data_IF_464906819529
#
_entry.id   IF_464906819529
#
_cell.length_a   1.000
_cell.length_b   1.000
_cell.length_c   1.000
_cell.angle_alpha   90.00
_cell.angle_beta   90.00
_cell.angle_gamma   90.00
#
_symmetry.space_group_name_H-M   'P 1'
#
loop_
_entity.id
_entity.type
_entity.pdbx_description
1 polymer ?
#
# COMPACT_ATOMS: atom_id res chain seq x y z
N UNK A 1 13.58 -8.06 7.82
CA UNK A 1 13.71 -8.12 6.28
C UNK A 1 13.58 -6.67 5.87
N UNK A 2 14.38 -6.25 5.53
CA UNK A 2 14.16 -4.90 4.64
C UNK A 2 12.93 -5.24 3.35
N UNK A 3 12.08 -4.45 2.94
CA UNK A 3 10.96 -4.58 2.40
C UNK A 3 10.11 -2.77 2.37
N UNK A 4 9.62 -2.41 1.10
CA UNK A 4 8.53 -1.46 1.27
C UNK A 4 7.32 -1.83 2.53
N UNK A 5 7.48 -0.66 3.03
CA UNK A 5 6.41 -0.81 4.01
C UNK A 5 5.44 0.08 3.83
N UNK A 6 4.28 -0.48 2.50
CA UNK A 6 2.92 0.27 2.43
C UNK A 6 2.20 1.41 2.64
N UNK A 7 1.77 0.85 4.22
CA UNK A 7 1.19 1.53 4.69
C UNK A 7 1.65 2.58 5.01
N UNK A 8 2.59 2.80 5.73
CA UNK A 8 3.66 3.72 6.32
C UNK A 8 3.75 4.76 5.21
N UNK A 9 4.01 4.06 4.00
CA UNK A 9 4.32 4.89 2.56
C UNK A 9 3.13 5.93 2.23
N UNK A 10 2.32 5.21 2.37
CA UNK A 10 0.99 5.88 2.58
C UNK A 10 0.68 6.77 3.23
N UNK A 11 0.90 6.79 4.26
CA UNK A 11 0.38 7.69 5.69
C UNK A 11 2.03 9.05 5.50
N UNK A 12 3.24 8.58 4.92
CA UNK A 12 4.53 9.70 4.28
C UNK A 12 3.95 10.41 3.45
N UNK A 13 2.99 9.98 2.64
CA UNK A 13 2.48 10.13 1.22
C UNK A 13 1.37 11.61 1.92
N UNK A 14 0.55 10.92 2.74
CA UNK A 14 -0.22 12.19 3.28
C UNK A 14 0.19 12.84 3.79
N UNK A 15 1.74 13.20 4.37
CA UNK A 15 2.53 14.14 5.07
C UNK A 15 2.82 15.27 4.35
N UNK A 16 3.54 14.72 2.66
CA UNK A 16 3.54 15.49 1.73
C UNK A 16 2.69 16.14 0.70
N UNK A 17 2.10 15.51 0.72
CA UNK A 17 0.67 16.37 -0.05
C UNK A 17 0.17 17.19 1.29
N UNK A 18 0.46 17.13 2.18
CA UNK A 18 -0.11 18.46 2.91
C UNK A 18 0.46 19.63 3.01
N UNK A 19 2.30 19.78 2.44
CA UNK A 19 2.98 20.18 2.15
C UNK A 19 2.45 21.74 1.31
N UNK A 20 2.64 22.67 1.73
CA UNK A 20 1.58 24.20 0.80
C UNK A 20 2.26 24.09 -0.19
N UNK A 21 3.61 24.30 -0.67
CA UNK A 21 4.89 24.00 -1.80
C UNK A 21 5.91 23.68 -1.47
N UNK A 22 5.28 22.24 -1.55
CA UNK A 22 6.61 21.36 -1.71
C UNK A 22 7.90 21.71 -3.31
N UNK A 23 8.82 20.86 -3.17
CA UNK A 23 10.14 21.11 -4.15
C UNK A 23 9.23 20.47 -5.23
N UNK A 24 10.49 20.95 -6.47
CA UNK A 24 10.49 20.17 -7.54
C UNK A 24 10.92 18.41 -6.90
N UNK A 25 11.94 18.22 -6.30
CA UNK A 25 12.34 16.94 -5.98
C UNK A 25 10.70 15.91 -4.91
N UNK A 26 10.22 17.09 -3.99
CA UNK A 26 9.07 16.44 -2.98
C UNK A 26 7.82 16.00 -4.26
N UNK A 27 7.64 16.82 -5.19
CA UNK A 27 6.87 16.73 -5.94
C UNK A 27 7.05 15.47 -6.98
N UNK A 28 8.26 15.24 -7.22
CA UNK A 28 8.42 14.11 -8.35
C UNK A 28 8.26 12.67 -7.31
N UNK A 29 8.74 13.12 -5.63
CA UNK A 29 8.30 12.09 -4.73
C UNK A 29 7.03 11.87 -4.79
N UNK A 30 6.10 12.23 -4.80
CA UNK A 30 4.63 12.28 -4.67
C UNK A 30 4.23 11.81 -5.88
N UNK A 31 4.36 12.14 -7.08
CA UNK A 31 4.21 11.46 -8.18
C UNK A 31 4.50 9.84 -8.39
N UNK A 32 5.94 9.99 -7.85
CA UNK A 32 6.54 8.44 -7.82
C UNK A 32 5.54 7.25 -6.87
N UNK A 33 5.51 7.77 -6.04
CA UNK A 33 4.76 6.49 -4.46
C UNK A 33 3.23 6.78 -5.02
N UNK A 34 2.46 7.85 -5.13
CA UNK A 34 1.01 7.84 -5.97
C UNK A 34 0.81 6.57 -7.07
N UNK A 35 2.00 6.81 -7.65
CA UNK A 35 1.86 6.17 -9.04
C UNK A 35 2.07 4.62 -8.57
N UNK A 36 2.96 4.35 -7.53
CA UNK A 36 3.57 2.71 -7.26
C UNK A 36 2.54 2.13 -6.71
N UNK A 37 1.89 2.75 -5.73
CA UNK A 37 0.24 2.98 -4.71
C UNK A 37 -0.34 2.36 -5.88
N UNK A 38 -0.91 3.11 -6.87
CA UNK A 38 -1.90 2.57 -7.95
C UNK A 38 -1.50 1.88 -8.80
N UNK A 39 -0.38 1.18 -8.90
CA UNK A 39 0.08 0.26 -10.04
C UNK A 39 -0.05 -1.07 -8.78
N UNK A 40 0.12 -1.16 -8.05
CA UNK A 40 0.34 -2.65 -7.06
C UNK A 40 -0.87 -2.27 -6.04
N UNK A 41 -2.32 -2.02 -6.45
CA UNK A 41 -3.28 -2.29 -5.81
C UNK A 41 -3.71 -3.61 -6.43
N UNK A 42 -4.12 -4.39 -5.50
CA UNK A 42 -5.01 -5.75 -5.55
C UNK A 42 -6.16 -5.42 -6.01
N UNK A 43 -6.95 -5.85 -6.85
CA UNK A 43 -8.44 -5.91 -6.89
C UNK A 43 -9.05 -6.84 -7.39
N UNK A 44 -9.82 -6.98 -6.89
CA UNK A 44 -11.28 -8.33 -7.10
C UNK A 44 -11.15 -9.45 -5.57
N UNK A 45 -10.27 -8.95 -4.86
CA UNK A 45 -9.75 -9.70 -3.90
C UNK A 45 -10.36 -8.68 -2.46
N UNK A 46 -10.62 -9.43 -1.23
CA UNK A 46 -10.61 -9.08 -0.34
C UNK A 46 -9.95 -10.21 0.98
N UNK A 47 -9.77 -9.30 2.10
CA UNK A 47 -8.97 -10.08 3.10
C UNK A 47 -10.22 -10.71 3.85
N UNK A 48 -10.41 -11.87 4.17
CA UNK A 48 -11.32 -12.31 4.57
C UNK A 48 -11.22 -11.97 6.64
N UNK A 49 -11.92 -11.54 6.92
CA UNK A 49 -12.21 -11.18 8.43
C UNK A 49 -11.77 -12.14 9.45
N UNK A 50 -12.60 -13.28 9.30
CA UNK A 50 -11.95 -14.56 9.98
C UNK A 50 -10.84 -15.66 9.45
N UNK A 51 -10.84 -16.12 8.53
CA UNK A 51 -10.10 -16.60 8.22
C UNK A 51 -8.51 -16.45 7.46
N UNK A 52 -8.64 -14.19 7.70
CA UNK A 52 -7.45 -14.33 6.90
C UNK A 52 -6.22 -14.73 6.23
N UNK A 53 -7.55 -14.76 4.89
CA UNK A 53 -6.15 -15.36 3.60
C UNK A 53 -7.33 -13.97 2.79
N UNK A 54 -6.91 -14.24 1.49
CA UNK A 54 -7.09 -13.64 0.52
C UNK A 54 -8.50 -14.65 -0.21
N UNK A 55 -8.98 -14.05 -0.77
CA UNK A 55 -10.09 -14.48 -1.08
C UNK A 55 -10.86 -13.66 -2.03
N UNK A 56 -11.00 -14.28 -3.91
CA UNK A 56 -12.09 -13.09 -4.96
C UNK A 56 -13.21 -12.78 -3.88
N UNK A 57 -13.47 -11.66 -4.73
CA UNK A 57 -14.03 -11.22 -4.42
C UNK A 57 -14.82 -9.95 -5.21
N UNK A 58 -15.23 -10.36 -6.66
CA UNK A 58 -15.31 -9.14 -8.17
C UNK A 58 -16.18 -8.03 -7.21
N UNK A 59 -15.49 -6.62 -7.64
CA UNK A 59 -16.04 -4.97 -7.26
C UNK A 59 -15.42 -5.17 -5.82
N UNK A 60 -14.69 -5.96 -5.16
CA UNK A 60 -14.13 -5.28 -4.10
C UNK A 60 -13.23 -4.33 -3.97
N UNK A 61 -13.34 -2.94 -3.43
CA UNK A 61 -11.98 -2.60 -3.50
C UNK A 61 -10.77 -2.61 -3.65
N UNK A 62 -9.14 -1.66 -3.42
CA UNK A 62 -8.11 -1.98 -3.74
C UNK A 62 -7.72 -2.37 -2.31
N UNK A 63 -6.90 -3.56 -2.21
CA UNK A 63 -5.65 -3.97 -1.60
C UNK A 63 -4.42 -3.69 -1.30
N UNK A 64 -3.95 -3.77 -0.34
CA UNK A 64 -1.96 -3.61 -0.51
C UNK A 64 -1.37 -4.88 0.24
N UNK A 65 -0.58 -4.58 0.28
CA UNK A 65 -0.36 -6.02 0.86
C UNK A 65 0.52 -4.88 1.85
N UNK A 66 1.22 -5.38 3.38
CA UNK A 66 1.96 -4.86 4.20
C UNK A 66 3.17 -4.72 3.97
N UNK A 67 3.65 -5.22 3.42
CA UNK A 67 5.21 -5.85 2.80
C UNK A 67 5.28 -5.79 1.47
N UNK A 68 5.83 -5.12 0.85
CA UNK A 68 6.24 -5.54 -0.60
C UNK A 68 7.83 -5.50 -1.01
N UNK A 69 8.47 -6.63 -1.60
CA UNK A 69 9.82 -6.66 -1.36
C UNK A 69 10.44 -5.91 -2.25
N UNK A 70 11.41 -5.37 -2.53
CA UNK A 70 12.72 -4.67 -3.10
C UNK A 70 13.27 -4.99 -4.28
N UNK A 71 12.53 -4.23 -5.37
CA UNK A 71 12.74 -4.49 -6.62
C UNK A 71 12.06 -5.32 -7.89
N UNK A 72 10.90 -6.57 -6.72
CA UNK A 72 10.04 -7.38 -7.48
C UNK A 72 8.60 -6.42 -7.13
N UNK A 73 8.48 -6.01 -6.21
CA UNK A 73 7.47 -5.35 -5.69
C UNK A 73 6.25 -6.81 -5.07
N UNK A 74 6.79 -7.67 -5.03
CA UNK A 74 6.16 -8.83 -4.98
C UNK A 74 6.01 -8.88 -3.11
N UNK A 75 4.45 -8.99 -3.14
CA UNK A 75 3.90 -9.49 -1.66
C UNK A 75 4.74 -10.23 -0.59
N UNK A 76 5.36 -10.16 0.07
CA UNK A 76 5.91 -10.79 1.21
C UNK A 76 5.38 -10.66 2.82
N UNK A 77 5.37 -12.05 3.49
CA UNK A 77 4.82 -12.20 4.59
C UNK A 77 6.09 -12.98 5.52
N UNK A 78 6.14 -12.71 6.70
CA UNK A 78 7.57 -13.21 8.08
C UNK A 78 6.46 -13.90 8.65
N UNK A 79 7.32 -14.78 9.36
CA UNK A 79 6.84 -15.68 10.76
C UNK A 79 7.22 -15.41 12.01
N UNK A 80 7.07 -16.18 13.14
CA UNK A 80 8.36 -16.01 14.24
C UNK A 80 9.39 -17.35 14.03
N UNK A 81 9.33 -18.09 13.21
CA UNK A 81 10.28 -18.69 12.85
C UNK A 81 11.42 -17.81 12.16
N UNK A 82 11.39 -16.74 11.77
CA UNK A 82 11.90 -15.51 11.22
C UNK A 82 12.02 -15.84 9.17
N UNK A 83 11.06 -16.82 8.72
CA UNK A 83 11.42 -17.17 7.75
C UNK A 83 10.54 -16.33 6.51
N UNK A 84 10.80 -15.72 5.58
CA UNK A 84 10.53 -15.36 4.15
C UNK A 84 9.44 -16.35 3.65
N UNK A 85 8.01 -15.87 3.51
CA UNK A 85 6.95 -16.47 2.80
C UNK A 85 6.51 -15.53 1.74
N UNK A 86 5.92 -16.04 0.42
CA UNK A 86 5.27 -15.92 -0.67
C UNK A 86 3.96 -15.94 -1.17
N UNK A 87 3.95 -16.63 -0.07
CA UNK A 87 2.12 -17.30 0.25
C UNK A 87 1.59 -17.10 1.74
N UNK A 88 0.58 -16.72 1.84
CA UNK A 88 0.23 -16.05 3.13
C UNK A 88 -0.61 -17.36 3.87
N UNK A 89 -0.32 -18.13 3.37
CA UNK A 89 -0.95 -19.66 3.59
C UNK A 89 -0.20 -20.14 4.02
N UNK A 90 1.26 -19.84 3.79
CA UNK A 90 2.71 -20.22 4.70
C UNK A 90 2.78 -19.81 5.85
N UNK A 91 1.67 -18.62 6.70
CA UNK A 91 2.24 -18.38 7.48
C UNK A 91 0.89 -18.74 8.22
N UNK A 92 1.86 -18.85 9.63
CA UNK A 92 1.01 -19.48 10.84
C UNK A 92 -0.90 -18.90 11.30
N UNK A 93 -1.24 -19.41 11.60
CA UNK A 93 -2.79 -18.55 11.94
C UNK A 93 -2.50 -17.76 13.28
N UNK A 94 -1.52 -17.91 14.05
CA UNK A 94 -1.24 -17.23 15.20
C UNK A 94 -0.81 -15.68 14.58
N UNK A 95 -0.14 -15.45 13.65
CA UNK A 95 0.48 -14.29 12.77
C UNK A 95 -0.65 -13.88 11.49
N UNK A 96 -1.29 -14.92 10.83
CA UNK A 96 -2.52 -14.37 10.27
C UNK A 96 -3.70 -13.67 11.59
N UNK A 97 -3.84 -14.18 12.53
CA UNK A 97 -5.02 -13.11 13.02
C UNK A 97 -4.41 -12.22 13.74
N UNK A 98 -3.45 -12.50 14.16
CA UNK A 98 -2.69 -11.21 15.72
C UNK A 98 -1.82 -9.74 14.39
N UNK A 99 -1.67 -10.56 12.98
CA UNK A 99 -1.22 -9.22 12.53
C UNK A 99 -1.97 -8.42 11.08
N UNK A 100 -2.33 -7.40 10.27
CA UNK A 100 -2.62 -7.27 9.36
C UNK A 100 -1.74 -7.08 8.20
N UNK A 101 -1.68 -8.08 7.71
CA UNK A 101 -1.09 -8.32 6.42
C UNK A 101 -1.09 -8.21 4.94
N UNK A 102 -2.46 -7.42 4.80
CA UNK A 102 -3.12 -6.48 3.59
C UNK A 102 -3.94 -5.41 4.43
N UNK A 103 -4.39 -4.32 4.02
CA UNK A 103 -4.83 -3.25 4.45
C UNK A 103 -5.42 -2.22 2.72
N UNK A 104 -6.65 -2.00 3.03
CA UNK A 104 -6.95 -0.94 1.95
C UNK A 104 -6.65 0.60 2.60
N UNK A 105 -5.64 1.08 3.41
CA UNK A 105 -5.84 2.08 3.87
C UNK A 105 -4.76 3.10 3.04
N UNK A 106 -4.19 2.86 1.63
CA UNK A 106 -3.73 3.68 0.80
C UNK A 106 -4.61 3.81 -0.24
N UNK A 107 -5.84 3.49 -0.37
CA UNK A 107 -6.81 4.33 -1.29
C UNK A 107 -7.47 5.48 -0.89
N UNK A 108 -7.67 5.93 0.49
CA UNK A 108 -7.71 7.53 0.60
C UNK A 108 -6.73 8.43 0.14
N UNK A 109 -5.59 7.94 0.49
CA UNK A 109 -4.14 8.66 0.44
C UNK A 109 -4.16 8.71 -1.24
N UNK A 110 -4.55 8.10 -2.12
CA UNK A 110 -4.87 8.29 -3.64
C UNK A 110 -5.99 9.08 -3.79
N UNK A 111 -7.16 8.85 -3.33
CA UNK A 111 -7.79 10.07 -3.70
C UNK A 111 -7.16 11.87 -3.41
N UNK A 112 -6.44 11.98 -1.76
CA UNK A 112 -5.81 12.98 -1.52
C UNK A 112 -5.04 13.29 -3.04
N UNK A 113 -4.52 12.34 -2.84
CA UNK A 113 -3.26 12.89 -4.49
C UNK A 113 -3.92 13.26 -5.53
N UNK A 114 -5.09 12.50 -6.09
CA UNK A 114 -5.71 12.96 -6.95
C UNK A 114 -6.66 14.73 -6.94
N UNK A 115 -7.05 14.81 -5.88
CA UNK A 115 -7.55 16.03 -5.92
C UNK A 115 -6.34 17.17 -5.43
N UNK A 116 -5.33 16.93 -4.77
CA UNK A 116 -3.68 17.66 -4.70
C UNK A 116 -3.43 18.05 -6.24
N UNK A 117 -3.49 17.35 -6.93
CA UNK A 117 -2.69 16.94 -8.64
C UNK A 117 -3.57 17.79 -9.29
N UNK A 118 -5.06 18.42 -8.98
CA UNK A 118 -5.62 18.95 -9.63
C UNK A 118 -5.54 20.31 -9.21
N UNK A 119 -5.38 20.74 -8.34
CA UNK A 119 -5.46 21.35 -7.39
C UNK A 119 -3.61 22.37 -7.90
N UNK A 120 -2.71 21.48 -8.12
CA UNK A 120 -1.16 22.38 -8.23
C UNK A 120 -1.02 22.18 -10.18
N UNK A 121 -1.85 21.68 -10.64
CA UNK A 121 -2.19 22.18 -12.18
C UNK A 121 -2.92 23.19 -12.37
N UNK A 122 -3.73 23.30 -11.51
CA UNK A 122 -4.69 24.70 -11.80
C UNK A 122 -3.50 25.81 -11.45
N UNK A 123 -2.73 25.79 -10.20
CA UNK A 123 -1.67 26.58 -9.76
C UNK A 123 -0.95 27.22 -10.76
N UNK A 124 -0.61 25.98 -11.90
CA UNK A 124 0.51 25.96 -12.70
C UNK A 124 0.68 26.98 -13.67
N UNK A 125 -0.89 27.27 -14.14
CA UNK A 125 -1.39 27.66 -15.42
C UNK A 125 -1.47 29.18 -14.82
#
# INVERSE_FOLDING_TARGET
MPALAVMESASLLDFLLSLPKPSVELQQAIHAAAGWLARHAIADQHWHPQLRVLQAKAGAGPLWPRFAELNTNRPIFGDRDGELYYDVHQVSFERRQGYAWYTERPAPTLERYQRWRAAFNDAAK
#
